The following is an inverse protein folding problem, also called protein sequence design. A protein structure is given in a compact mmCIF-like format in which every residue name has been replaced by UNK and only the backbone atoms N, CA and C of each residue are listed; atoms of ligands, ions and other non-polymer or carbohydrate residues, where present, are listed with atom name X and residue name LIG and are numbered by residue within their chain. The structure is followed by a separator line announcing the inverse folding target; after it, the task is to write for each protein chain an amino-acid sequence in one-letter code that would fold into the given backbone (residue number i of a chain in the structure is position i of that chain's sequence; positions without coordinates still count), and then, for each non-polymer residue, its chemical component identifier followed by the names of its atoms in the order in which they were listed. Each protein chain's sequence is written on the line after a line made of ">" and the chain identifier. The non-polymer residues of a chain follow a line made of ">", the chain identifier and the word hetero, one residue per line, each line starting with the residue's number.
data_IF_340922622801
#
_entry.id   IF_340922622801
#
_cell.length_a   1.000
_cell.length_b   1.000
_cell.length_c   1.000
_cell.angle_alpha   90.00
_cell.angle_beta   90.00
_cell.angle_gamma   90.00
#
_symmetry.space_group_name_H-M   'P 1'
#
loop_
_entity.id
_entity.type
_entity.pdbx_description
1 polymer ?
#
# COMPACT_ATOMS: atom_id res chain seq x y z
N UNK A 1 65.94 0.24 7.44
CA UNK A 1 65.90 0.04 8.82
C UNK A 1 65.49 -0.35 9.71
N UNK A 2 64.35 -1.51 10.25
CA UNK A 2 63.01 -1.36 11.17
C UNK A 2 61.76 -2.26 10.86
N UNK A 3 61.58 -3.16 10.49
CA UNK A 3 60.39 -4.52 10.49
C UNK A 3 60.05 -4.49 12.15
N UNK A 4 58.94 -3.84 12.31
CA UNK A 4 58.17 -4.53 13.51
C UNK A 4 57.10 -5.47 13.19
N UNK A 5 57.39 -6.29 13.90
CA UNK A 5 56.59 -7.79 13.57
C UNK A 5 55.62 -7.82 14.81
N UNK A 6 53.93 -7.69 14.37
CA UNK A 6 52.78 -8.21 15.35
C UNK A 6 52.37 -9.66 15.26
N UNK A 7 52.22 -10.07 16.23
CA UNK A 7 52.18 -11.57 16.25
C UNK A 7 50.80 -11.60 16.13
N UNK A 8 49.80 -12.49 15.64
CA UNK A 8 48.43 -13.39 15.89
C UNK A 8 48.19 -13.94 16.75
N UNK A 9 47.09 -13.92 17.18
CA UNK A 9 47.16 -14.66 18.50
C UNK A 9 45.20 -15.44 18.24
N UNK A 10 45.46 -16.14 17.86
CA UNK A 10 44.16 -17.17 17.03
C UNK A 10 43.18 -16.91 18.86
N UNK A 11 42.18 -17.17 18.92
CA UNK A 11 41.17 -17.54 20.10
C UNK A 11 40.05 -18.20 19.47
N UNK A 12 40.13 -19.66 19.56
CA UNK A 12 39.03 -20.84 19.74
C UNK A 12 37.96 -20.55 20.94
N UNK A 13 37.06 -19.86 20.42
CA UNK A 13 35.71 -20.27 21.48
C UNK A 13 34.61 -21.09 21.02
N UNK A 14 34.91 -22.59 21.13
CA UNK A 14 33.94 -23.99 20.58
C UNK A 14 32.61 -23.41 21.34
N UNK A 15 31.49 -23.32 20.55
CA UNK A 15 30.15 -23.37 20.82
C UNK A 15 29.97 -24.89 21.16
N UNK A 16 29.30 -25.03 21.76
CA UNK A 16 28.50 -26.91 21.72
C UNK A 16 27.32 -26.66 21.51
N UNK A 17 26.89 -27.40 20.66
CA UNK A 17 25.58 -28.00 20.53
C UNK A 17 24.70 -28.91 21.21
N UNK A 18 23.81 -28.61 22.03
CA UNK A 18 23.58 -29.38 22.82
C UNK A 18 21.98 -30.10 21.81
N UNK A 19 21.79 -31.18 21.49
CA UNK A 19 20.75 -32.28 20.75
C UNK A 19 19.87 -32.57 21.80
N UNK A 20 18.61 -32.55 21.78
CA UNK A 20 17.80 -32.79 22.72
C UNK A 20 17.11 -34.46 22.05
N UNK A 21 17.34 -35.09 21.93
CA UNK A 21 16.96 -36.60 22.01
C UNK A 21 15.19 -36.76 22.31
N UNK A 22 14.18 -36.61 21.70
CA UNK A 22 12.78 -37.11 22.55
C UNK A 22 12.65 -38.76 21.87
N UNK A 23 12.51 -38.92 23.04
CA UNK A 23 12.09 -40.86 22.92
C UNK A 23 11.06 -40.99 23.10
N UNK A 24 10.41 -41.67 21.96
CA UNK A 24 9.12 -41.95 22.14
C UNK A 24 8.91 -43.76 22.87
N UNK A 25 8.62 -43.96 23.45
CA UNK A 25 8.07 -45.21 24.12
C UNK A 25 7.25 -46.10 23.69
N UNK A 26 6.88 -47.03 22.18
CA UNK A 26 6.05 -48.08 22.09
C UNK A 26 5.69 -48.90 22.81
N UNK A 27 4.59 -48.97 23.21
CA UNK A 27 3.81 -50.12 23.64
C UNK A 27 2.46 -50.73 22.66
N UNK A 28 3.04 -52.15 22.09
CA UNK A 28 2.67 -52.94 21.77
C UNK A 28 1.51 -53.98 22.93
N UNK A 29 0.52 -54.18 22.18
CA UNK A 29 0.01 -55.49 23.25
C UNK A 29 -1.43 -55.26 22.44
N UNK A 30 -1.20 -56.70 21.53
CA UNK A 30 -2.15 -58.10 21.53
C UNK A 30 -3.27 -57.69 20.62
N UNK A 31 -3.52 -58.57 19.62
CA UNK A 31 -4.44 -58.56 18.76
C UNK A 31 -5.47 -59.45 19.10
N UNK A 32 -6.77 -59.61 18.77
CA UNK A 32 -7.87 -60.40 18.84
C UNK A 32 -8.98 -59.77 18.05
N UNK A 33 -9.92 -60.49 16.57
CA UNK A 33 -10.30 -60.26 15.68
C UNK A 33 -12.11 -59.76 16.04
N UNK A 34 -12.89 -59.26 15.29
CA UNK A 34 -13.88 -59.57 15.45
C UNK A 34 -14.68 -58.02 14.20
N UNK A 35 -15.22 -59.07 13.42
CA UNK A 35 -15.62 -58.45 12.39
C UNK A 35 -16.98 -58.22 12.99
N UNK A 36 -17.61 -56.37 12.25
CA UNK A 36 -18.47 -55.59 12.60
C UNK A 36 -18.78 -54.36 11.99
N UNK A 37 -19.29 -54.72 11.06
CA UNK A 37 -19.89 -53.23 9.84
C UNK A 37 -20.15 -52.08 10.84
N UNK A 38 -19.64 -51.17 10.29
CA UNK A 38 -20.05 -49.96 10.80
C UNK A 38 -20.54 -48.92 9.91
N UNK A 39 -21.65 -48.81 10.34
CA UNK A 39 -22.61 -47.77 9.55
C UNK A 39 -21.98 -46.70 9.97
N UNK A 40 -21.68 -45.81 8.40
CA UNK A 40 -21.12 -43.91 8.95
C UNK A 40 -22.87 -43.40 9.12
N UNK A 41 -22.62 -42.88 10.56
CA UNK A 41 -23.39 -42.18 11.20
C UNK A 41 -22.52 -40.67 10.93
N UNK A 42 -23.38 -40.28 9.73
CA UNK A 42 -22.97 -38.52 10.23
C UNK A 42 -23.75 -37.56 10.89
N UNK A 43 -22.95 -37.50 12.22
CA UNK A 43 -22.84 -36.90 13.24
C UNK A 43 -22.85 -35.10 12.64
N UNK A 44 -23.74 -34.02 12.30
CA UNK A 44 -24.15 -33.16 11.62
C UNK A 44 -24.31 -32.39 13.52
N UNK A 45 -22.82 -31.95 13.91
CA UNK A 45 -22.81 -30.65 15.04
C UNK A 45 -23.96 -29.56 14.64
N UNK A 46 -24.46 -29.60 14.85
CA UNK A 46 -25.22 -27.90 14.84
C UNK A 46 -24.74 -27.08 15.76
N UNK A 47 -23.91 -26.08 15.53
CA UNK A 47 -23.27 -25.11 15.67
C UNK A 47 -24.17 -23.86 16.46
N UNK A 48 -24.65 -23.71 17.55
CA UNK A 48 -25.74 -22.79 17.76
C UNK A 48 -25.49 -21.41 17.63
N UNK A 49 -26.80 -20.81 16.61
CA UNK A 49 -26.34 -19.41 15.91
C UNK A 49 -26.06 -18.68 17.66
N UNK A 50 -25.10 -18.01 17.52
CA UNK A 50 -25.41 -16.84 18.25
C UNK A 50 -25.98 -15.69 18.08
N UNK A 51 -26.40 -14.71 18.38
CA UNK A 51 -27.29 -13.61 18.00
C UNK A 51 -26.49 -12.46 17.81
N UNK A 52 -26.22 -12.00 16.09
CA UNK A 52 -24.66 -10.97 16.25
C UNK A 52 -25.22 -9.71 16.33
N UNK A 53 -25.27 -8.90 17.73
CA UNK A 53 -25.55 -8.23 17.98
C UNK A 53 -25.29 -7.15 16.89
N UNK A 54 -26.51 -6.37 16.68
CA UNK A 54 -26.58 -5.16 15.49
C UNK A 54 -25.12 -4.31 14.91
N UNK A 55 -24.36 -4.93 14.13
CA UNK A 55 -23.81 -4.07 13.20
C UNK A 55 -25.32 -3.58 12.40
N UNK A 56 -25.08 -2.44 12.14
CA UNK A 56 -25.58 -1.63 10.95
C UNK A 56 -25.06 -1.79 10.14
N UNK A 57 -26.09 -2.38 9.48
CA UNK A 57 -25.52 -2.91 7.67
C UNK A 57 -25.98 -1.45 7.10
N UNK A 58 -24.83 -0.71 7.16
CA UNK A 58 -24.58 0.38 6.06
C UNK A 58 -24.49 -0.25 4.68
N UNK A 59 -25.91 0.27 4.06
CA UNK A 59 -26.79 0.14 3.19
C UNK A 59 -25.29 0.67 1.98
N UNK A 60 -24.68 -0.45 1.15
CA UNK A 60 -23.91 -0.16 0.11
C UNK A 60 -24.64 0.44 -0.96
N UNK A 61 -25.15 1.90 -1.22
CA UNK A 61 -25.63 1.93 -2.33
C UNK A 61 -24.56 4.01 -2.07
N UNK A 62 -22.88 3.50 -2.05
CA UNK A 62 -22.08 4.73 -2.57
C UNK A 62 -22.09 4.68 -3.71
N UNK A 63 -22.18 5.27 -4.64
CA UNK A 63 -21.95 5.42 -5.80
C UNK A 63 -20.58 4.70 -6.22
N UNK A 64 -20.63 3.61 -7.59
CA UNK A 64 -19.54 3.04 -7.44
C UNK A 64 -18.46 3.99 -8.12
N UNK A 65 -16.96 4.08 -7.80
CA UNK A 65 -16.19 4.92 -7.87
C UNK A 65 -15.84 4.67 -9.20
N UNK A 66 -15.88 5.35 -10.24
CA UNK A 66 -15.10 5.74 -11.76
C UNK A 66 -13.60 5.65 -11.39
N UNK A 67 -12.98 5.59 -10.23
CA UNK A 67 -11.32 6.48 -10.39
C UNK A 67 -11.21 7.18 -10.55
N UNK A 68 -10.32 7.85 -10.73
CA UNK A 68 -9.24 9.11 -11.15
C UNK A 68 -9.73 9.38 -12.74
N UNK A 69 -10.45 10.58 -12.81
CA UNK A 69 -10.90 11.27 -13.98
C UNK A 69 -10.45 11.99 -14.90
N UNK A 70 -11.10 12.46 -16.06
CA UNK A 70 -9.70 13.80 -16.52
C UNK A 70 -10.45 15.02 -16.01
N UNK A 71 -11.52 14.83 -15.20
CA UNK A 71 -11.61 16.21 -14.78
C UNK A 71 -10.74 16.38 -13.73
N UNK A 72 -10.68 15.22 -12.76
CA UNK A 72 -9.49 15.26 -11.50
C UNK A 72 -8.49 15.75 -12.03
N UNK A 73 -7.87 15.42 -12.92
CA UNK A 73 -6.38 15.67 -13.53
C UNK A 73 -6.17 17.31 -14.19
N UNK A 74 -7.60 17.63 -14.81
CA UNK A 74 -7.75 19.05 -15.01
C UNK A 74 -7.73 19.71 -13.61
N UNK A 75 -8.24 19.52 -12.44
CA UNK A 75 -8.54 19.86 -11.55
C UNK A 75 -6.97 19.98 -10.82
N UNK A 76 -6.69 18.84 -10.92
CA UNK A 76 -5.08 19.19 -10.01
C UNK A 76 -4.19 19.69 -10.94
N UNK A 77 -4.24 19.81 -12.12
CA UNK A 77 -3.05 20.56 -12.84
C UNK A 77 -3.05 22.07 -12.41
N UNK A 78 -5.11 22.52 -12.12
CA UNK A 78 -4.74 23.97 -11.92
C UNK A 78 -4.48 24.24 -10.57
N UNK A 79 -4.52 23.76 -9.52
CA UNK A 79 -3.74 23.04 -8.04
C UNK A 79 -2.37 23.39 -8.07
N UNK A 80 -1.83 22.34 -8.83
CA UNK A 80 -0.72 22.11 -8.91
C UNK A 80 0.45 23.91 -9.80
N UNK A 81 -0.47 24.12 -10.75
CA UNK A 81 0.28 25.22 -11.57
C UNK A 81 0.47 26.46 -10.49
N UNK A 82 -0.45 26.52 -9.04
CA UNK A 82 0.01 27.85 -8.25
C UNK A 82 0.46 27.21 -7.12
N UNK A 83 0.70 25.64 -6.75
CA UNK A 83 1.67 25.99 -5.52
C UNK A 83 3.34 26.56 -5.59
N UNK A 84 3.53 27.21 -4.45
CA UNK A 84 4.90 27.25 -4.40
C UNK A 84 6.06 25.83 -4.56
N UNK A 85 7.40 26.56 -4.52
CA UNK A 85 8.30 25.49 -4.69
C UNK A 85 8.23 24.43 -3.13
N UNK A 86 7.88 24.72 -2.13
CA UNK A 86 7.90 23.89 -0.64
C UNK A 86 6.54 23.36 -0.73
N UNK A 87 5.65 23.85 -1.51
CA UNK A 87 4.35 22.90 -1.29
C UNK A 87 4.27 21.84 -2.73
N UNK A 88 4.68 22.06 -3.75
CA UNK A 88 5.24 21.53 -4.85
C UNK A 88 6.05 20.39 -4.29
N UNK A 89 7.33 20.49 -3.57
CA UNK A 89 8.17 19.46 -3.10
C UNK A 89 7.56 18.50 -2.26
N UNK A 90 6.60 18.80 -0.95
CA UNK A 90 5.63 18.21 -0.63
C UNK A 90 5.04 17.42 -0.48
N UNK A 91 4.46 17.78 -1.85
CA UNK A 91 3.01 17.32 -2.51
C UNK A 91 3.45 15.85 -3.05
N UNK A 92 4.75 15.38 -3.22
CA UNK A 92 5.32 14.05 -3.56
C UNK A 92 6.04 13.16 -2.95
N UNK A 93 5.74 13.19 -1.45
CA UNK A 93 6.28 12.54 -0.33
C UNK A 93 5.08 12.21 0.30
N UNK A 94 5.24 10.71 0.94
CA UNK A 94 4.27 10.08 1.57
C UNK A 94 5.51 9.53 2.76
N UNK A 95 4.92 10.41 4.36
CA UNK A 95 5.82 10.15 5.55
C UNK A 95 5.52 9.12 6.07
N UNK A 96 6.45 8.52 6.60
CA UNK A 96 6.61 7.31 7.61
C UNK A 96 6.88 7.79 8.89
N UNK A 97 6.28 7.10 9.88
CA UNK A 97 6.99 8.04 11.37
C UNK A 97 7.36 6.80 12.43
N UNK A 98 7.95 6.86 13.09
CA UNK A 98 8.14 6.23 14.59
C UNK A 98 7.78 6.38 15.87
N UNK A 99 6.97 5.46 16.48
CA UNK A 99 5.99 5.56 17.37
C UNK A 99 4.80 6.02 17.07
N UNK A 100 3.92 6.19 18.40
CA UNK A 100 2.59 6.63 18.41
C UNK A 100 1.97 7.62 18.57
N UNK A 101 3.05 8.64 18.05
CA UNK A 101 2.89 10.61 18.46
C UNK A 101 2.30 10.76 16.58
N UNK A 102 1.19 10.56 17.00
CA UNK A 102 -0.03 11.02 15.41
C UNK A 102 0.18 12.23 15.62
N UNK A 103 -0.14 13.27 16.50
CA UNK A 103 0.00 14.58 16.57
C UNK A 103 1.26 15.44 15.99
N UNK A 104 2.22 15.20 16.69
CA UNK A 104 3.80 14.96 15.53
C UNK A 104 4.09 14.83 14.39
N UNK A 105 3.17 13.49 14.07
CA UNK A 105 3.02 13.40 12.54
C UNK A 105 2.35 14.17 11.76
N UNK A 106 0.92 14.63 12.14
CA UNK A 106 0.60 15.68 11.65
C UNK A 106 0.73 17.58 11.45
N UNK A 107 1.34 17.27 12.70
CA UNK A 107 2.59 18.83 12.46
C UNK A 107 3.33 18.33 10.89
N UNK A 108 3.93 17.56 10.80
CA UNK A 108 5.15 16.95 10.07
C UNK A 108 4.18 17.41 8.44
N UNK A 109 3.01 16.81 8.80
CA UNK A 109 2.20 16.40 7.13
C UNK A 109 1.87 18.18 7.06
N UNK A 110 1.46 18.97 7.74
CA UNK A 110 0.64 20.03 7.60
C UNK A 110 2.05 20.92 7.48
N UNK A 111 3.07 21.50 8.14
CA UNK A 111 4.38 22.14 7.70
C UNK A 111 4.93 22.13 6.48
N UNK A 112 5.21 20.55 6.21
CA UNK A 112 5.98 20.38 4.58
C UNK A 112 4.89 19.81 3.97
N UNK A 113 3.39 20.55 3.66
CA UNK A 113 2.85 19.96 2.56
C UNK A 113 2.77 18.40 2.06
N UNK A 114 2.91 17.56 3.32
CA UNK A 114 3.38 16.37 2.83
C UNK A 114 1.88 15.66 2.04
N UNK A 115 2.34 14.43 1.02
CA UNK A 115 0.64 13.79 0.47
C UNK A 115 0.20 12.98 1.65
N UNK A 116 1.09 12.84 2.24
CA UNK A 116 0.39 12.07 3.38
C UNK A 116 1.35 10.79 3.95
N UNK A 117 0.27 10.00 4.95
CA UNK A 117 1.34 9.26 5.72
C UNK A 117 1.02 8.05 5.23
N UNK A 118 1.40 6.74 5.45
CA UNK A 118 1.64 5.48 5.49
C UNK A 118 1.05 4.75 7.28
N UNK A 119 0.58 4.02 7.88
CA UNK A 119 0.21 3.14 8.61
C UNK A 119 1.04 2.34 8.92
N UNK A 120 2.19 1.71 9.93
CA UNK A 120 2.67 0.37 10.50
C UNK A 120 2.33 0.26 11.69
N UNK A 121 2.18 -1.28 11.65
CA UNK A 121 2.01 -1.52 13.08
C UNK A 121 2.49 -0.70 14.51
N UNK A 122 3.94 -0.54 13.87
CA UNK A 122 4.54 -0.21 15.14
C UNK A 122 3.99 1.74 15.22
N UNK A 123 3.01 2.48 14.49
CA UNK A 123 2.45 3.22 14.94
C UNK A 123 1.02 3.03 15.70
N UNK A 124 0.45 1.97 16.11
CA UNK A 124 -0.28 2.01 16.81
C UNK A 124 -0.07 1.49 18.31
N UNK A 125 -0.80 1.41 19.33
CA UNK A 125 -0.82 1.41 20.55
C UNK A 125 -1.18 -0.31 20.26
N UNK A 126 -0.20 -1.26 21.42
CA UNK A 126 -0.46 -2.73 21.45
C UNK A 126 -2.08 -3.22 21.72
N UNK A 127 -2.59 -3.71 20.96
CA UNK A 127 -4.69 -4.41 20.88
C UNK A 127 -5.10 -2.95 20.69
N UNK A 128 -4.51 -2.10 19.81
CA UNK A 128 -5.38 -0.85 19.67
C UNK A 128 -6.69 -1.52 18.70
N UNK A 129 -7.98 -1.05 19.13
CA UNK A 129 -9.67 -0.94 18.53
C UNK A 129 -9.44 -0.41 17.20
N UNK A 130 -10.48 -0.99 16.57
CA UNK A 130 -10.63 0.13 15.43
C UNK A 130 -11.05 1.47 16.06
N UNK A 131 -11.65 2.13 16.96
CA UNK A 131 -12.05 3.63 17.78
C UNK A 131 -10.47 4.50 17.91
N UNK A 132 -9.29 3.50 18.07
CA UNK A 132 -8.09 4.19 18.30
C UNK A 132 -7.51 3.92 16.92
N UNK A 133 -7.36 3.16 16.13
CA UNK A 133 -7.06 3.53 14.28
C UNK A 133 -7.71 4.77 14.08
N UNK A 134 -9.29 4.90 13.79
CA UNK A 134 -9.72 6.12 13.60
C UNK A 134 -9.70 6.98 14.26
N UNK A 135 -8.77 7.37 15.23
CA UNK A 135 -8.25 7.74 15.82
C UNK A 135 -7.02 8.89 15.17
N UNK A 136 -6.45 8.11 15.23
CA UNK A 136 -5.38 8.34 14.16
C UNK A 136 -5.41 8.76 12.59
N UNK A 137 -6.22 8.07 12.16
CA UNK A 137 -6.67 8.38 10.62
C UNK A 137 -7.05 9.84 10.72
N UNK A 138 -8.23 10.18 11.78
CA UNK A 138 -8.92 11.42 12.02
C UNK A 138 -7.82 12.35 11.83
N UNK A 139 -6.65 11.89 13.27
CA UNK A 139 -5.58 12.91 13.56
C UNK A 139 -5.00 13.42 12.24
N UNK A 140 -4.60 12.10 11.14
CA UNK A 140 -3.59 12.49 10.21
C UNK A 140 -4.30 13.62 8.74
N UNK A 141 -5.82 13.41 8.93
CA UNK A 141 -6.99 13.63 7.82
C UNK A 141 -7.12 15.19 8.21
N UNK A 142 -6.99 15.53 9.33
CA UNK A 142 -7.34 16.75 10.02
C UNK A 142 -5.65 17.66 9.34
N UNK A 143 -4.46 17.40 9.58
CA UNK A 143 -3.14 17.94 8.50
C UNK A 143 -3.40 18.50 7.06
N UNK A 144 -4.40 17.88 6.33
CA UNK A 144 -4.74 18.60 5.70
C UNK A 144 -4.94 19.91 5.48
N UNK A 145 -5.22 20.73 6.72
CA UNK A 145 -5.48 21.90 6.73
C UNK A 145 -6.59 22.81 5.66
N UNK A 146 -6.66 23.93 5.21
CA UNK A 146 -7.23 24.55 4.21
C UNK A 146 -6.80 24.62 2.51
N UNK A 147 -5.92 23.35 2.49
CA UNK A 147 -5.13 23.07 1.52
C UNK A 147 -6.29 22.72 0.13
N UNK A 148 -7.73 22.40 0.59
CA UNK A 148 -9.04 21.73 -0.13
C UNK A 148 -9.05 20.78 -1.24
N UNK A 149 -7.99 19.78 -1.00
CA UNK A 149 -7.98 17.97 -0.99
C UNK A 149 -7.19 17.60 0.46
N UNK A 150 -7.44 16.09 0.54
CA UNK A 150 -7.35 15.30 1.74
C UNK A 150 -6.00 15.12 1.37
N UNK A 151 -5.75 14.72 2.45
CA UNK A 151 -4.13 14.17 2.89
C UNK A 151 -4.23 11.88 2.60
N UNK A 152 -3.71 11.63 1.91
CA UNK A 152 -3.40 9.83 1.64
C UNK A 152 -3.20 9.50 2.49
N UNK A 153 -3.68 8.52 3.64
CA UNK A 153 -3.81 7.60 4.37
C UNK A 153 -3.79 6.06 4.19
N UNK A 154 -2.64 5.55 4.14
CA UNK A 154 -1.84 3.98 3.47
C UNK A 154 -2.04 3.56 4.71
N UNK A 155 -1.97 1.82 4.39
CA UNK A 155 -1.46 1.21 4.64
C UNK A 155 -1.12 -0.14 3.96
N UNK A 156 -0.43 -0.96 4.66
CA UNK A 156 0.15 -2.28 4.13
C UNK A 156 -1.07 -3.42 4.45
N UNK A 157 -2.20 -3.60 4.23
CA UNK A 157 -3.44 -4.73 4.83
C UNK A 157 -3.50 -5.72 3.53
N UNK A 158 -2.96 -6.38 2.96
CA UNK A 158 -2.49 -7.30 2.08
C UNK A 158 -3.58 -9.13 2.37
N UNK A 159 -3.45 -8.96 3.80
CA UNK A 159 -4.05 -9.95 4.43
C UNK A 159 -3.09 -11.08 4.66
N UNK A 160 -3.34 -11.99 5.52
CA UNK A 160 -2.61 -13.40 5.71
C UNK A 160 -0.94 -12.65 6.46
N UNK A 161 0.08 -13.06 6.03
CA UNK A 161 1.20 -12.41 7.01
C UNK A 161 1.74 -10.87 6.62
N UNK A 162 0.70 -10.15 5.95
CA UNK A 162 1.15 -8.63 5.60
C UNK A 162 -0.04 -8.00 5.77
N UNK A 163 -0.73 -8.01 7.09
CA UNK A 163 -1.56 -6.83 7.99
C UNK A 163 -1.23 -6.30 9.17
N UNK A 164 -1.44 -5.10 8.92
CA UNK A 164 -0.97 -4.33 10.17
C UNK A 164 -1.94 -3.70 10.87
N UNK A 165 -3.07 -4.25 11.27
CA UNK A 165 -4.23 -4.05 12.03
C UNK A 165 -4.89 -5.01 12.76
N UNK A 166 -4.16 -5.41 13.08
CA UNK A 166 -4.32 -6.79 13.78
C UNK A 166 -5.50 -6.62 15.16
N UNK A 167 -6.40 -6.81 14.83
CA UNK A 167 -7.88 -6.97 15.81
C UNK A 167 -8.32 -5.66 16.09
N UNK A 168 -8.24 -4.81 14.47
CA UNK A 168 -8.85 -3.58 14.79
C UNK A 168 -9.62 -3.66 12.98
N UNK A 169 -9.16 -4.48 12.27
CA UNK A 169 -9.97 -4.57 10.92
C UNK A 169 -10.10 -6.33 10.96
N UNK A 170 -10.89 -6.20 9.36
CA UNK A 170 -10.82 -7.71 9.46
C UNK A 170 -9.88 -8.33 8.65
N UNK A 171 -9.52 -9.72 9.08
CA UNK A 171 -8.93 -10.93 8.76
C UNK A 171 -8.95 -11.24 7.44
N UNK A 172 -8.30 -11.30 6.65
CA UNK A 172 -8.34 -11.93 5.28
C UNK A 172 -7.32 -12.80 4.67
N UNK A 173 -7.64 -14.04 4.15
CA UNK A 173 -6.47 -14.62 3.45
C UNK A 173 -5.60 -13.92 2.47
N UNK A 174 -4.20 -14.62 2.60
CA UNK A 174 -3.57 -14.02 1.50
C UNK A 174 -3.77 -14.17 0.19
N UNK A 175 -3.60 -13.16 -0.76
CA UNK A 175 -4.07 -13.71 -2.09
C UNK A 175 -3.76 -14.97 -2.50
N UNK A 176 -2.86 -15.84 -2.39
CA UNK A 176 -2.58 -16.82 -2.98
C UNK A 176 -3.93 -18.17 -2.72
N UNK A 177 -4.61 -17.34 -1.76
CA UNK A 177 -6.33 -17.84 -1.54
C UNK A 177 -6.92 -17.59 -2.47
N UNK A 178 -7.16 -16.36 -3.02
CA UNK A 178 -8.15 -16.00 -4.27
C UNK A 178 -7.65 -16.43 -5.65
N UNK A 179 -5.89 -16.82 -5.95
CA UNK A 179 -5.33 -17.35 -6.90
C UNK A 179 -6.13 -19.01 -6.92
N UNK A 180 -5.90 -19.99 -5.77
CA UNK A 180 -6.56 -20.98 -5.72
C UNK A 180 -7.73 -20.66 -5.65
N UNK A 181 -8.67 -20.32 -5.42
CA UNK A 181 -9.79 -20.08 -5.35
C UNK A 181 -10.28 -19.88 -6.82
N UNK A 182 -9.63 -19.31 -7.71
CA UNK A 182 -10.15 -18.56 -9.46
C UNK A 182 -11.17 -18.54 -9.69
N UNK A 183 -11.34 -17.45 -8.93
CA UNK A 183 -12.73 -17.05 -8.84
C UNK A 183 -13.20 -15.15 -8.95
N UNK A 184 -13.03 -14.69 -10.03
CA UNK A 184 -12.81 -13.31 -10.05
C UNK A 184 -14.44 -12.57 -9.07
N UNK A 185 -15.38 -13.42 -9.48
CA UNK A 185 -16.14 -12.89 -8.60
C UNK A 185 -16.57 -12.79 -7.02
N UNK A 186 -15.71 -13.98 -6.39
CA UNK A 186 -15.72 -14.48 -4.94
C UNK A 186 -14.10 -13.05 -4.38
N UNK A 187 -13.63 -13.28 -5.04
CA UNK A 187 -12.08 -12.20 -5.46
C UNK A 187 -12.56 -10.30 -5.29
N UNK A 188 -13.16 -10.34 -6.11
CA UNK A 188 -14.18 -8.78 -6.10
C UNK A 188 -14.33 -8.55 -4.50
N UNK A 189 -15.81 -9.40 -4.26
CA UNK A 189 -16.97 -9.09 -3.06
C UNK A 189 -15.66 -9.43 -2.04
N UNK A 190 -15.13 -10.25 -1.49
CA UNK A 190 -13.74 -9.89 -0.51
C UNK A 190 -12.65 -8.89 -0.20
N UNK A 191 -12.61 -8.09 -1.49
CA UNK A 191 -12.08 -6.79 -1.59
C UNK A 191 -13.17 -5.39 -1.33
N UNK A 192 -13.89 -6.11 -2.00
CA UNK A 192 -14.93 -4.82 -1.33
C UNK A 192 -15.01 -4.75 0.12
N UNK A 193 -15.47 -5.75 0.96
CA UNK A 193 -15.46 -6.21 1.93
C UNK A 193 -14.45 -5.49 2.67
N UNK A 194 -13.27 -6.03 2.35
CA UNK A 194 -11.69 -5.53 2.97
C UNK A 194 -11.47 -3.85 2.95
N UNK A 195 -11.97 -3.42 1.50
CA UNK A 195 -12.38 -1.96 1.04
C UNK A 195 -13.38 -1.24 2.33
N UNK A 196 -14.52 -1.85 2.28
CA UNK A 196 -15.68 -1.24 3.02
C UNK A 196 -14.91 -0.61 4.95
N UNK A 197 -14.29 -2.03 5.36
CA UNK A 197 -13.80 -1.97 6.53
C UNK A 197 -12.60 -0.94 6.57
N UNK A 198 -11.36 -0.93 5.80
CA UNK A 198 -10.67 -0.10 5.79
C UNK A 198 -11.12 1.47 6.07
N UNK A 199 -12.30 1.72 5.01
CA UNK A 199 -12.22 3.00 4.89
C UNK A 199 -13.05 3.97 6.25
N UNK A 200 -14.47 2.36 6.53
CA UNK A 200 -14.68 2.68 7.84
C UNK A 200 -13.55 3.43 9.17
N UNK A 201 -12.80 2.96 8.99
CA UNK A 201 -11.15 3.13 9.48
C UNK A 201 -10.64 4.23 9.52
N UNK A 202 -11.09 4.73 8.57
CA UNK A 202 -10.51 6.27 7.98
C UNK A 202 -9.00 6.21 7.07
N UNK A 203 -8.88 4.82 6.27
CA UNK A 203 -7.92 4.98 5.39
C UNK A 203 -7.90 5.46 4.02
N UNK A 204 -7.76 5.98 2.97
CA UNK A 204 -7.67 6.17 1.53
C UNK A 204 -7.13 5.63 0.81
N UNK A 205 -6.03 4.69 0.83
CA UNK A 205 -5.39 3.69 -0.05
C UNK A 205 -4.92 2.39 0.98
N UNK A 206 -4.83 1.54 0.17
CA UNK A 206 -4.24 0.54 0.58
C UNK A 206 -2.92 -0.29 -0.35
N UNK A 207 -1.99 -0.31 -0.29
CA UNK A 207 -1.03 -1.05 -0.83
C UNK A 207 -0.71 -2.48 -1.17
N UNK A 208 -1.98 -2.47 -1.94
CA UNK A 208 -2.16 -3.81 -2.44
C UNK A 208 -3.29 -3.62 -3.56
N UNK A 209 -3.18 -4.53 -5.07
CA UNK A 209 -2.92 -5.97 -4.79
C UNK A 209 -1.34 -6.60 -5.09
N UNK A 210 -1.00 -7.48 -4.72
CA UNK A 210 0.44 -8.08 -5.04
C UNK A 210 0.05 -8.44 -6.06
N UNK A 211 0.67 -8.05 -7.31
CA UNK A 211 0.86 -8.53 -8.64
C UNK A 211 1.82 -9.23 -9.35
N UNK A 212 3.01 -9.76 -7.99
CA UNK A 212 4.22 -10.61 -8.99
C UNK A 212 3.88 -12.07 -8.90
N UNK A 213 4.03 -12.44 -10.11
CA UNK A 213 4.46 -13.67 -9.90
C UNK A 213 5.50 -14.67 -8.62
N UNK A 214 4.92 -15.40 -8.56
CA UNK A 214 6.09 -16.35 -7.23
C UNK A 214 6.69 -17.78 -7.75
N UNK A 215 8.14 -18.01 -7.44
CA UNK A 215 8.60 -19.30 -7.50
C UNK A 215 7.72 -20.22 -5.85
N UNK A 216 7.11 -19.58 -5.41
CA UNK A 216 6.60 -20.61 -4.42
C UNK A 216 7.32 -20.51 -2.57
N UNK A 217 8.08 -21.50 -2.56
CA UNK A 217 8.36 -21.50 -1.16
C UNK A 217 9.86 -21.51 -1.50
N UNK A 218 10.44 -21.36 -2.53
CA UNK A 218 11.96 -20.76 -2.88
C UNK A 218 11.77 -18.82 -2.53
N UNK A 219 10.83 -18.64 -2.54
CA UNK A 219 10.77 -16.64 -2.49
C UNK A 219 10.27 -16.68 -0.95
N UNK A 220 11.29 -16.20 -0.33
CA UNK A 220 11.05 -15.49 1.27
C UNK A 220 10.56 -14.37 1.20
N UNK A 221 10.01 -13.79 -0.07
CA UNK A 221 9.29 -12.20 0.37
C UNK A 221 8.17 -12.30 0.03
N UNK A 222 7.91 -12.43 -1.54
CA UNK A 222 6.55 -12.85 -2.05
C UNK A 222 6.05 -14.25 -1.71
N UNK A 223 6.14 -14.92 -2.08
CA UNK A 223 5.43 -16.14 -1.63
C UNK A 223 3.83 -16.39 -1.57
N UNK A 224 3.70 -16.51 -0.57
CA UNK A 224 1.90 -17.25 -0.62
C UNK A 224 0.83 -15.08 -0.71
N UNK A 225 1.65 -14.17 -0.68
CA UNK A 225 1.28 -12.65 -0.85
C UNK A 225 1.22 -12.70 -1.81
N UNK A 226 1.57 -13.32 -3.24
CA UNK A 226 0.96 -13.31 -4.79
C UNK A 226 -0.08 -14.49 -5.06
N UNK A 227 -0.79 -14.30 -6.40
CA UNK A 227 -1.80 -15.16 -5.95
C UNK A 227 -1.33 -16.13 -7.09
N UNK A 228 -0.48 -16.65 -7.16
CA UNK A 228 0.74 -17.87 -7.80
C UNK A 228 1.66 -17.60 -9.30
N UNK A 229 1.78 -18.55 -9.82
CA UNK A 229 3.20 -18.35 -10.49
C UNK A 229 2.60 -18.58 -12.36
N UNK A 230 1.47 -18.66 -11.99
CA UNK A 230 0.45 -18.83 -13.42
C UNK A 230 0.49 -16.81 -13.95
N UNK A 231 0.41 -16.62 -14.58
CA UNK A 231 0.54 -15.21 -15.55
C UNK A 231 -0.94 -14.13 -15.89
N UNK A 232 -1.87 -15.67 -16.43
CA UNK A 232 -3.26 -15.65 -16.87
C UNK A 232 -4.26 -15.57 -15.56
N UNK A 233 -3.70 -16.11 -14.68
CA UNK A 233 -4.49 -16.28 -13.11
C UNK A 233 -4.16 -15.16 -12.32
N UNK A 234 -2.71 -15.01 -11.93
CA UNK A 234 -2.29 -13.46 -10.85
C UNK A 234 -3.12 -12.00 -12.08
N UNK A 235 -3.12 -12.23 -12.91
CA UNK A 235 -4.02 -11.35 -14.32
C UNK A 235 -5.53 -10.79 -13.68
N UNK A 236 -6.16 -12.03 -13.54
CA UNK A 236 -7.25 -11.77 -13.18
C UNK A 236 -8.02 -11.69 -12.09
N UNK A 237 -6.78 -12.24 -10.98
CA UNK A 237 -7.53 -12.28 -9.13
C UNK A 237 -6.62 -10.14 -9.14
N UNK A 238 -5.66 -10.03 -9.81
CA UNK A 238 -4.95 -8.23 -9.71
C UNK A 238 -6.22 -7.55 -10.38
N UNK A 239 -6.96 -7.95 -11.61
CA UNK A 239 -7.91 -7.23 -12.28
C UNK A 239 -9.52 -6.94 -10.96
N UNK A 240 -9.46 -8.50 -11.01
CA UNK A 240 -10.85 -8.35 -9.82
C UNK A 240 -10.63 -7.61 -8.65
N UNK A 241 -9.15 -7.66 -7.69
CA UNK A 241 -8.91 -7.03 -6.53
C UNK A 241 -9.04 -5.37 -7.40
N UNK A 242 -8.16 -4.78 -8.31
CA UNK A 242 -8.42 -3.70 -8.51
C UNK A 242 -9.74 -2.87 -8.72
N UNK A 243 -10.72 -3.67 -9.42
CA UNK A 243 -12.32 -3.24 -9.49
C UNK A 243 -12.81 -3.48 -7.89
N UNK A 244 -12.80 -4.50 -6.91
CA UNK A 244 -13.03 -4.39 -5.87
C UNK A 244 -12.99 -3.12 -5.03
N UNK A 245 -11.82 -2.52 -4.94
CA UNK A 245 -11.08 -1.45 -4.44
C UNK A 245 -11.25 -0.05 -5.25
N UNK A 246 -11.53 0.16 -6.64
CA UNK A 246 -11.92 1.50 -6.96
C UNK A 246 -13.01 1.72 -6.89
N UNK A 247 -14.35 0.53 -7.10
CA UNK A 247 -15.42 0.37 -6.94
C UNK A 247 -16.07 1.05 -5.55
N UNK A 248 -14.99 0.72 -4.39
CA UNK A 248 -15.64 0.55 -3.26
C UNK A 248 -15.13 2.26 -2.59
N UNK A 249 -14.42 2.86 -3.48
CA UNK A 249 -13.84 4.24 -3.67
C UNK A 249 -12.31 4.40 -2.81
N UNK A 250 -11.80 2.96 -2.19
CA UNK A 250 -10.34 2.98 -2.04
C UNK A 250 -9.16 2.97 -3.09
N UNK A 251 -8.50 3.79 -2.57
CA UNK A 251 -6.86 3.67 -3.91
C UNK A 251 -6.44 2.55 -3.37
N UNK A 252 -5.60 1.97 -4.58
CA UNK A 252 -4.94 0.60 -4.80
C UNK A 252 -4.03 0.55 -5.04
N UNK A 253 -2.58 -0.16 -4.89
CA UNK A 253 -1.40 0.35 -5.39
C UNK A 253 -1.31 -1.43 -5.91
N UNK A 254 -1.17 -1.62 -7.09
CA UNK A 254 -0.39 -2.75 -7.75
C UNK A 254 1.38 -3.31 -7.47
N UNK A 255 1.78 -4.07 -7.25
CA UNK A 255 2.76 -4.37 -6.46
C UNK A 255 3.56 -5.77 -6.93
N UNK A 256 5.06 -5.50 -6.84
CA UNK A 256 6.17 -4.74 -7.01
C UNK A 256 7.07 -4.95 -8.50
N UNK A 257 6.38 -3.64 -9.33
CA UNK A 257 6.73 -3.54 -10.60
C UNK A 257 8.28 -3.21 -10.69
N UNK A 258 9.32 -3.88 -11.46
CA UNK A 258 8.82 -4.62 -12.70
C UNK A 258 8.57 -6.54 -12.70
N UNK A 259 8.48 -6.98 -10.82
CA UNK A 259 7.98 -8.13 -10.81
C UNK A 259 9.13 -8.40 -9.84
N UNK A 260 8.94 -8.99 -8.37
CA UNK A 260 9.79 -9.38 -7.53
C UNK A 260 9.73 -10.54 -7.39
N UNK A 261 8.65 -11.29 -7.23
CA UNK A 261 8.53 -12.40 -7.24
C UNK A 261 9.10 -14.17 -7.58
N UNK A 262 10.27 -13.44 -8.34
CA UNK A 262 11.18 -14.80 -8.69
C UNK A 262 12.90 -14.54 -8.06
N UNK A 263 12.82 -13.91 -6.60
CA UNK A 263 13.44 -13.65 -6.14
C UNK A 263 14.23 -14.48 -5.02
N UNK A 264 15.47 -14.93 -4.71
CA UNK A 264 15.52 -15.47 -3.29
C UNK A 264 16.16 -14.60 -1.98
N UNK A 265 16.32 -13.28 -2.59
CA UNK A 265 17.10 -12.19 -1.69
C UNK A 265 16.04 -11.21 -1.03
N UNK A 266 16.21 -10.96 0.49
CA UNK A 266 14.80 -10.07 0.63
C UNK A 266 15.51 -8.98 0.34
N UNK A 267 14.84 -7.81 -0.22
CA UNK A 267 14.68 -6.60 -0.28
C UNK A 267 14.50 -5.54 0.91
N UNK A 268 14.12 -6.01 2.15
CA UNK A 268 14.63 -5.41 3.39
C UNK A 268 15.71 -4.87 4.16
N UNK A 269 16.46 -6.25 3.75
CA UNK A 269 18.06 -6.48 3.85
C UNK A 269 18.95 -5.87 2.81
N UNK A 270 19.19 -6.26 1.45
CA UNK A 270 19.82 -5.65 0.58
C UNK A 270 19.30 -5.93 -1.10
N UNK A 271 20.08 -5.30 -1.64
CA UNK A 271 18.73 -5.21 -3.22
C UNK A 271 19.40 -6.66 -3.72
N UNK A 272 18.35 -7.35 -3.92
CA UNK A 272 18.44 -8.31 -5.11
C UNK A 272 18.44 -8.15 -6.26
N UNK A 273 19.47 -9.10 -7.04
CA UNK A 273 19.64 -8.87 -8.12
C UNK A 273 19.16 -10.21 -9.45
N UNK A 274 17.98 -9.81 -9.90
CA UNK A 274 17.04 -10.39 -10.99
C UNK A 274 18.40 -11.26 -11.94
N UNK A 275 18.11 -12.25 -12.68
CA UNK A 275 18.91 -12.64 -13.70
C UNK A 275 18.58 -12.50 -14.91
N UNK A 276 16.96 -11.77 -14.81
CA UNK A 276 16.23 -11.23 -15.80
C UNK A 276 16.89 -10.29 -16.40
N UNK A 277 16.27 -9.81 -18.18
CA UNK A 277 16.23 -8.67 -17.99
C UNK A 277 14.82 -7.97 -17.80
N UNK A 278 15.05 -6.14 -18.19
CA UNK A 278 13.65 -5.73 -18.52
C UNK A 278 13.06 -5.86 -19.61
N UNK A 279 13.52 -6.49 -20.80
CA UNK A 279 12.95 -7.36 -21.87
C UNK A 279 12.85 -8.27 -21.42
N UNK A 280 13.18 -9.16 -21.05
CA UNK A 280 12.78 -10.72 -20.52
C UNK A 280 11.83 -10.91 -19.58
N UNK A 281 11.68 -10.10 -18.59
CA UNK A 281 10.53 -9.55 -17.49
C UNK A 281 9.09 -8.67 -17.83
N UNK A 282 9.46 -8.38 -19.62
CA UNK A 282 8.10 -7.45 -20.10
C UNK A 282 7.52 -8.86 -20.92
N UNK A 283 7.92 -9.64 -20.87
CA UNK A 283 6.52 -11.38 -21.14
C UNK A 283 5.74 -11.22 -19.44
N UNK A 284 5.81 -12.58 -19.31
CA UNK A 284 4.91 -12.81 -18.38
C UNK A 284 4.98 -11.93 -17.26
N UNK A 285 5.59 -11.59 -16.77
CA UNK A 285 5.64 -10.55 -15.35
C UNK A 285 5.39 -9.16 -15.55
N UNK A 286 4.64 -8.81 -16.49
CA UNK A 286 4.33 -7.49 -16.89
C UNK A 286 3.11 -7.80 -17.09
N UNK A 287 2.35 -9.07 -17.45
CA UNK A 287 0.70 -8.84 -17.45
C UNK A 287 0.10 -8.75 -16.46
N UNK A 288 -0.13 -9.24 -15.37
CA UNK A 288 -0.45 -9.00 -14.11
C UNK A 288 -0.57 -7.31 -14.28
N UNK A 289 0.42 -6.45 -13.95
CA UNK A 289 0.44 -4.90 -14.14
C UNK A 289 0.13 -4.43 -15.48
N UNK A 290 0.00 -4.90 -16.72
CA UNK A 290 -1.19 -4.41 -17.32
C UNK A 290 -2.76 -4.69 -16.95
N UNK A 291 -2.95 -5.76 -16.66
CA UNK A 291 -4.66 -6.02 -15.67
C UNK A 291 -4.35 -5.09 -15.25
N UNK A 292 -3.76 -4.76 -14.26
CA UNK A 292 -4.11 -3.93 -13.31
C UNK A 292 -4.65 -2.16 -13.94
N UNK A 293 -3.50 -1.83 -14.84
CA UNK A 293 -3.29 -0.78 -15.61
C UNK A 293 -4.76 -0.48 -15.99
N UNK A 294 -5.26 -1.47 -17.29
CA UNK A 294 -6.36 -1.83 -17.81
C UNK A 294 -7.84 -1.53 -16.53
N UNK A 295 -7.17 -1.99 -15.95
CA UNK A 295 -8.81 -2.13 -14.48
C UNK A 295 -8.57 -0.60 -14.03
N UNK A 296 -7.53 0.06 -14.48
CA UNK A 296 -7.61 1.58 -13.89
C UNK A 296 -7.38 1.71 -12.71
N UNK A 297 -6.37 1.01 -12.02
CA UNK A 297 -5.25 1.11 -10.77
C UNK A 297 -4.90 2.32 -10.27
N UNK A 298 -4.70 3.20 -9.32
CA UNK A 298 -4.39 4.85 -9.25
C UNK A 298 -2.91 4.77 -8.86
N UNK A 299 -2.33 3.39 -7.87
CA UNK A 299 -1.06 3.43 -8.31
C UNK A 299 -0.47 2.41 -8.61
N UNK A 300 0.53 2.17 -9.24
CA UNK A 300 1.64 1.04 -9.23
C UNK A 300 2.87 1.26 -8.82
N UNK A 301 2.99 0.27 -7.89
CA UNK A 301 4.02 0.68 -6.72
C UNK A 301 5.70 -0.28 -7.83
N UNK A 302 6.76 0.94 -8.10
CA UNK A 302 7.89 0.05 -8.36
C UNK A 302 8.75 -0.75 -6.88
N UNK A 303 9.62 -1.55 -6.91
CA UNK A 303 9.93 -2.34 -6.12
C UNK A 303 11.93 -2.08 -6.11
N UNK A 304 12.15 -2.68 -5.41
CA UNK A 304 13.76 -2.55 -5.21
C UNK A 304 14.73 -3.74 -5.59
N UNK A 305 14.37 -4.03 -7.24
CA UNK A 305 15.51 -5.27 -7.76
C UNK A 305 16.65 -4.19 -8.44
N UNK A 306 17.83 -5.02 -8.22
CA UNK A 306 18.52 -4.61 -9.55
C UNK A 306 18.21 -5.38 -10.67
N UNK A 307 18.82 -4.94 -11.55
CA UNK A 307 18.92 -5.50 -13.47
C UNK A 307 20.10 -5.76 -13.86
N UNK A 308 19.99 -6.70 -14.97
CA UNK A 308 21.36 -7.00 -15.58
C UNK A 308 22.04 -5.65 -16.29
N UNK A 309 22.87 -5.16 -16.03
CA UNK A 309 23.88 -3.63 -16.94
C UNK A 309 23.17 -3.04 -15.60
N UNK A 310 22.30 -3.12 -14.78
CA UNK A 310 22.37 -1.72 -13.49
C UNK A 310 22.29 -2.43 -11.96
N UNK A 311 23.18 -3.90 -11.85
CA UNK A 311 22.78 -4.23 -10.83
C UNK A 311 23.36 -3.75 -9.36
N UNK A 312 23.83 -2.87 -9.54
CA UNK A 312 23.97 -1.51 -8.12
C UNK A 312 23.09 0.10 -7.87
N UNK A 313 21.93 -0.46 -9.08
CA UNK A 313 20.58 0.90 -9.03
C UNK A 313 19.66 -0.19 -8.70
N UNK A 314 18.48 0.04 -7.81
CA UNK A 314 17.46 -0.12 -7.56
C UNK A 314 16.39 0.02 -8.50
N UNK A 315 15.22 -0.63 -8.78
CA UNK A 315 14.52 -0.44 -10.48
C UNK A 315 14.28 0.77 -10.04
N UNK A 316 13.34 1.28 -8.27
CA UNK A 316 13.11 2.70 -7.94
C UNK A 316 13.57 3.78 -8.59
N UNK A 317 15.26 3.57 -8.56
CA UNK A 317 15.98 4.65 -9.07
C UNK A 317 16.68 4.63 -10.58
N UNK A 318 15.51 3.69 -11.53
CA UNK A 318 16.54 3.76 -12.82
C UNK A 318 15.29 3.94 -13.54
N UNK A 319 15.73 4.92 -14.79
CA UNK A 319 14.47 5.63 -15.24
C UNK A 319 14.21 4.66 -16.28
N UNK A 320 15.08 3.73 -16.93
CA UNK A 320 14.48 2.56 -17.38
C UNK A 320 13.49 1.64 -17.31
N UNK A 321 13.09 1.34 -16.08
CA UNK A 321 11.79 0.88 -15.26
C UNK A 321 10.47 1.75 -15.32
N UNK A 322 10.88 2.63 -15.10
CA UNK A 322 9.82 3.97 -15.37
C UNK A 322 9.28 4.12 -17.08
N UNK A 323 10.22 4.05 -17.92
CA UNK A 323 9.87 4.19 -19.36
C UNK A 323 9.16 2.90 -19.59
N UNK A 324 9.53 1.92 -19.18
CA UNK A 324 8.92 0.76 -19.42
C UNK A 324 7.48 0.67 -18.76
N UNK A 325 7.37 1.12 -17.66
CA UNK A 325 5.88 1.21 -17.06
C UNK A 325 5.46 2.23 -17.76
N UNK A 326 5.63 3.41 -18.48
CA UNK A 326 4.48 4.28 -18.95
C UNK A 326 4.01 3.54 -20.40
N UNK A 327 5.64 3.15 -21.20
CA UNK A 327 5.47 2.78 -22.45
C UNK A 327 4.96 1.54 -22.42
N UNK A 328 5.42 0.43 -22.04
CA UNK A 328 5.35 -1.27 -22.07
C UNK A 328 3.99 -1.52 -21.30
N UNK A 329 3.59 -0.92 -20.65
CA UNK A 329 2.52 -1.44 -19.63
C UNK A 329 1.33 -0.30 -19.92
N UNK A 330 1.60 0.71 -20.39
CA UNK A 330 0.76 1.69 -20.31
C UNK A 330 0.03 2.51 -19.37
N UNK A 331 1.00 2.58 -18.02
CA UNK A 331 0.27 2.82 -16.97
C UNK A 331 0.11 5.03 -17.05
N UNK A 332 -0.97 4.89 -16.88
CA UNK A 332 -0.76 7.05 -16.48
C UNK A 332 -1.02 7.19 -15.30
N UNK A 333 -1.39 6.70 -13.80
CA UNK A 333 -1.63 6.86 -12.60
C UNK A 333 0.01 7.06 -12.02
N UNK A 334 0.04 6.92 -10.47
CA UNK A 334 0.59 7.77 -9.73
C UNK A 334 2.07 6.31 -9.60
N UNK A 335 3.32 6.75 -10.40
CA UNK A 335 4.14 5.80 -10.12
C UNK A 335 4.74 5.78 -8.36
N UNK A 336 4.50 4.95 -7.31
CA UNK A 336 4.84 5.36 -5.86
C UNK A 336 6.05 4.12 -6.01
N UNK A 337 6.95 4.67 -5.09
CA UNK A 337 8.55 3.87 -5.15
C UNK A 337 7.70 2.76 -3.96
N UNK A 338 8.68 2.01 -3.69
CA UNK A 338 8.41 0.88 -2.73
C UNK A 338 9.28 2.17 -1.57
N UNK A 339 9.25 1.26 -0.59
CA UNK A 339 9.80 2.07 1.30
C UNK A 339 11.57 2.42 1.30
N UNK A 340 11.51 3.61 0.49
CA UNK A 340 12.84 4.51 0.09
C UNK A 340 14.15 4.11 1.54
N UNK A 341 13.32 3.78 2.63
CA UNK A 341 14.05 3.48 3.98
C UNK A 341 14.83 1.83 4.21
N UNK A 342 14.07 1.35 3.15
CA UNK A 342 15.00 -0.28 2.87
C UNK A 342 15.99 -0.18 2.93
N UNK A 343 16.81 -1.99 3.16
CA UNK A 343 18.02 -1.92 3.08
C UNK A 343 18.92 -2.05 1.87
N UNK A 344 17.72 -2.05 0.62
CA UNK A 344 18.23 -2.11 -0.70
C UNK A 344 18.44 -0.96 -1.20
N UNK A 345 18.23 0.21 -0.71
CA UNK A 345 18.08 1.73 -0.95
C UNK A 345 19.79 2.28 0.12
N UNK A 346 20.66 2.93 -0.53
CA UNK A 346 21.86 3.27 0.19
C UNK A 346 22.29 4.37 -0.49
N UNK A 347 21.33 5.60 -0.67
CA UNK A 347 21.97 6.75 -1.02
C UNK A 347 22.15 7.94 0.47
N UNK A 348 22.89 9.42 -0.02
CA UNK A 348 22.88 10.08 1.26
C UNK A 348 21.54 10.72 1.43
N UNK A 349 21.42 11.32 2.43
CA UNK A 349 19.97 11.72 3.01
C UNK A 349 19.30 12.80 1.74
N UNK A 350 17.95 12.30 1.43
CA UNK A 350 17.53 12.92 0.69
C UNK A 350 17.37 12.55 -0.56
N UNK A 351 18.78 12.09 -0.81
CA UNK A 351 18.98 12.05 -2.36
C UNK A 351 18.26 10.82 -3.12
N UNK A 352 18.02 9.89 -2.26
CA UNK A 352 17.00 8.55 -2.87
C UNK A 352 15.67 9.49 -3.51
N UNK A 353 15.23 10.13 -2.76
CA UNK A 353 13.87 10.92 -2.71
C UNK A 353 14.21 11.27 -4.36
N UNK A 354 15.09 12.22 -4.09
CA UNK A 354 16.10 13.42 -5.85
C UNK A 354 15.60 12.45 -6.95
N UNK A 355 16.30 11.21 -6.80
CA UNK A 355 16.74 10.10 -7.98
C UNK A 355 15.53 9.49 -8.26
N UNK A 356 15.03 9.27 -7.12
CA UNK A 356 13.40 8.43 -7.66
C UNK A 356 12.59 9.20 -8.37
N UNK A 357 12.53 10.68 -7.90
CA UNK A 357 11.52 11.63 -8.76
C UNK A 357 12.27 12.23 -10.02
N UNK A 358 13.46 11.96 -10.40
CA UNK A 358 13.97 12.25 -10.99
C UNK A 358 14.14 10.95 -12.94
N UNK A 359 14.27 9.64 -11.96
CA UNK A 359 13.77 8.76 -12.58
C UNK A 359 12.60 8.61 -13.30
N UNK A 360 11.59 8.76 -12.57
CA UNK A 360 10.16 9.07 -13.03
C UNK A 360 8.93 8.53 -11.95
N UNK A 361 9.25 8.42 -10.66
CA UNK A 361 8.07 8.41 -9.67
C UNK A 361 7.68 9.27 -9.63
N UNK A 362 6.21 9.29 -8.91
CA UNK A 362 5.43 10.62 -9.07
C UNK A 362 5.28 10.53 -7.50
N UNK A 363 5.62 9.63 -6.33
CA UNK A 363 5.44 9.70 -4.69
C UNK A 363 6.57 8.79 -4.14
N UNK A 364 7.30 9.65 -3.55
CA UNK A 364 8.45 9.01 -2.70
C UNK A 364 7.55 8.33 -1.46
N UNK A 365 7.56 6.84 -1.22
CA UNK A 365 7.34 6.38 -0.16
C UNK A 365 7.96 6.27 0.82
N UNK A 366 8.09 6.39 2.22
CA UNK A 366 8.62 6.03 3.20
C UNK A 366 10.35 6.70 3.02
N UNK A 367 10.60 7.70 2.98
CA UNK A 367 11.94 8.30 2.84
C UNK A 367 12.48 8.05 4.08
N UNK A 368 13.83 7.64 4.38
CA UNK A 368 13.94 8.01 5.31
C UNK A 368 14.30 9.18 6.88
N UNK A 369 14.22 10.00 6.25
CA UNK A 369 13.36 11.35 6.72
C UNK A 369 12.54 12.21 5.93
N UNK A 370 11.57 12.75 6.25
CA UNK A 370 11.12 13.33 5.00
C UNK A 370 11.18 14.28 5.06
N UNK A 371 11.87 15.60 6.27
CA UNK A 371 12.43 16.80 6.07
C UNK A 371 13.33 16.98 5.00
N UNK A 372 14.81 15.93 5.47
CA UNK A 372 15.53 15.84 4.44
C UNK A 372 15.34 15.72 2.74
N UNK A 373 14.18 14.51 2.70
CA UNK A 373 13.63 14.24 1.31
C UNK A 373 13.54 16.15 0.65
N UNK A 374 12.12 16.61 1.10
CA UNK A 374 11.64 17.73 0.94
C UNK A 374 12.87 18.74 0.65
N UNK A 375 13.86 18.99 1.63
CA UNK A 375 14.84 19.94 1.99
C UNK A 375 15.83 19.45 0.13
N UNK A 376 15.74 18.34 -0.21
CA UNK A 376 16.70 17.81 -1.21
C UNK A 376 15.91 18.40 -2.22
N UNK A 377 14.97 17.95 -2.49
CA UNK A 377 14.56 18.18 -3.74
C UNK A 377 13.92 19.63 -3.65
N UNK A 378 13.58 20.42 -2.95
CA UNK A 378 14.09 21.98 -3.04
C UNK A 378 15.31 22.40 -3.24
N UNK A 379 16.53 21.57 -3.01
CA UNK A 379 17.55 21.82 -3.32
C UNK A 379 18.26 21.51 -5.03
N UNK A 380 17.86 20.38 -5.35
CA UNK A 380 17.58 19.93 -6.54
C UNK A 380 16.63 20.77 -7.61
N UNK A 381 15.71 21.58 -6.93
CA UNK A 381 14.51 22.29 -7.97
C UNK A 381 15.27 23.61 -8.43
N UNK A 382 16.41 24.58 -6.72
CA UNK A 382 16.59 25.19 -7.10
C UNK A 382 18.31 25.54 -7.98
N UNK A 383 18.96 23.96 -7.81
CA UNK A 383 19.85 24.08 -8.76
C UNK A 383 19.68 23.50 -10.05
N UNK A 384 18.33 23.36 -10.56
CA UNK A 384 18.10 22.72 -11.88
C UNK A 384 18.46 21.44 -12.38
N UNK A 385 19.04 20.72 -10.59
CA UNK A 385 19.12 19.47 -11.40
C UNK A 385 18.08 18.17 -11.56
N UNK A 386 16.82 18.72 -10.82
CA UNK A 386 15.09 18.20 -10.80
C UNK A 386 14.54 19.44 -11.27
N UNK A 387 13.64 19.23 -12.50
CA UNK A 387 12.74 20.49 -13.52
C UNK A 387 11.53 20.62 -12.43
N UNK A 388 11.05 21.74 -12.58
CA UNK A 388 9.95 22.29 -12.01
C UNK A 388 8.68 21.26 -13.14
N UNK A 389 8.96 21.12 -14.10
CA UNK A 389 8.14 20.91 -14.93
C UNK A 389 7.40 19.20 -14.58
N UNK A 390 8.74 18.76 -13.99
CA UNK A 390 8.99 17.05 -13.73
C UNK A 390 8.37 16.83 -12.32
N UNK A 391 8.04 17.64 -11.33
CA UNK A 391 7.83 17.78 -10.13
C UNK A 391 6.22 18.45 -10.31
N UNK A 392 6.10 18.97 -11.41
CA UNK A 392 4.29 19.48 -11.40
C UNK A 392 3.54 18.14 -11.97
N UNK A 393 4.36 18.06 -12.98
CA UNK A 393 3.39 16.01 -13.45
C UNK A 393 3.60 15.44 -12.34
N UNK A 394 3.98 15.03 -11.39
CA UNK A 394 4.21 14.17 -10.56
C UNK A 394 3.10 14.12 -9.45
N UNK A 395 3.36 15.91 -9.44
CA UNK A 395 1.89 16.44 -8.18
C UNK A 395 0.64 16.55 -8.54
N UNK A 396 0.85 16.49 -10.19
CA UNK A 396 -0.72 16.53 -11.01
C UNK A 396 -1.48 15.29 -10.33
N UNK A 397 -0.88 14.13 -10.90
CA UNK A 397 -0.54 12.36 -10.70
C UNK A 397 -1.57 12.56 -9.31
N UNK A 398 -0.85 12.55 -8.28
CA UNK A 398 -0.96 12.49 -7.06
C UNK A 398 -1.93 13.05 -6.56
N UNK A 399 -2.27 14.76 -6.70
CA UNK A 399 -3.61 15.26 -6.30
C UNK A 399 -4.88 15.51 -6.83
N UNK A 400 -4.71 14.59 -8.36
CA UNK A 400 -5.83 13.96 -8.78
C UNK A 400 -6.61 12.72 -8.70
N UNK A 401 -5.07 11.84 -7.76
CA UNK A 401 -5.64 10.88 -6.65
C UNK A 401 -6.63 11.30 -5.77
N UNK A 402 -5.91 12.18 -5.42
CA UNK A 402 -6.37 13.10 -3.53
C UNK A 402 -7.94 13.63 -4.00
N UNK A 403 -8.06 14.34 -5.28
CA UNK A 403 -9.10 14.59 -5.65
C UNK A 403 -10.27 13.67 -6.22
N UNK A 404 -9.50 12.59 -6.78
CA UNK A 404 -11.04 11.89 -6.87
C UNK A 404 -11.05 10.81 -5.22
N UNK A 405 -10.48 10.39 -4.57
CA UNK A 405 -11.01 10.44 -2.87
C UNK A 405 -11.62 11.18 -2.52
N UNK A 406 -11.95 12.57 -2.33
CA UNK A 406 -12.49 13.43 -1.56
C UNK A 406 -13.73 13.63 -2.26
N UNK A 407 -13.97 13.09 -3.72
CA UNK A 407 -15.14 13.03 -4.49
C UNK A 407 -15.87 11.87 -4.22
N UNK A 408 -15.17 10.88 -3.85
CA UNK A 408 -16.36 9.64 -3.44
C UNK A 408 -16.14 9.84 -1.77
N UNK A 409 -15.71 10.24 -1.35
CA UNK A 409 -16.50 10.46 0.08
C UNK A 409 -15.63 9.66 1.51
N UNK A 410 -14.23 9.63 0.82
CA UNK A 410 -13.59 8.70 1.99
C UNK A 410 -12.90 9.53 3.31
N UNK A 411 -13.07 10.99 3.38
CA UNK A 411 -13.05 11.26 4.65
C UNK A 411 -13.83 11.70 5.55
N UNK A 412 -14.21 11.11 6.79
CA UNK A 412 -15.50 11.34 7.48
C UNK A 412 -15.68 12.91 8.06
N UNK A 413 -16.56 13.54 6.91
CA UNK A 413 -16.46 14.84 7.50
C UNK A 413 -17.71 14.70 7.33
N UNK A 414 -18.73 15.38 8.64
CA UNK A 414 -20.29 15.84 8.56
C UNK A 414 -20.39 16.19 7.25
N UNK A 415 -21.71 16.26 7.06
CA UNK A 415 -22.44 16.55 5.78
C UNK A 415 -22.37 18.36 5.78
N UNK A 416 -21.32 19.39 5.40
CA UNK A 416 -21.37 20.96 4.98
C UNK A 416 -21.90 21.10 3.83
N UNK A 417 -23.57 20.57 4.12
CA UNK A 417 -24.28 20.90 3.32
C UNK A 417 -25.83 21.69 4.19
N UNK A 418 -25.79 22.28 4.79
CA UNK A 418 -27.22 22.29 5.40
C UNK A 418 -27.00 23.56 4.87
N UNK A 419 -27.85 23.36 3.84
CA UNK A 419 -28.73 24.79 3.06
C UNK A 419 -29.26 25.66 3.74
N UNK A 420 -28.99 26.77 3.64
CA UNK A 420 -29.35 27.90 3.73
C UNK A 420 -30.04 28.92 3.13
N UNK A 421 -31.40 28.13 2.57
CA UNK A 421 -32.44 29.02 1.89
C UNK A 421 -33.37 29.38 2.99
N UNK A 422 -32.97 30.38 3.78
CA UNK A 422 -33.89 31.29 4.28
C UNK A 422 -35.03 32.00 3.16
N UNK A 423 -36.13 30.99 2.91
CA UNK A 423 -37.18 32.06 2.71
C UNK A 423 -37.80 32.93 3.80
N UNK A 424 -38.09 33.77 3.25
CA UNK A 424 -38.26 35.18 4.03
C UNK A 424 -39.52 35.37 3.03
N UNK A 425 -40.43 35.40 2.98
CA UNK A 425 -41.75 36.17 2.98
C UNK A 425 -42.78 35.86 3.82
N UNK A 426 -42.93 36.76 4.46
CA UNK A 426 -43.90 38.19 3.98
C UNK A 426 -45.28 38.33 3.60
N UNK A 427 -45.74 39.43 4.52
CA UNK A 427 -47.28 39.37 4.46
C UNK A 427 -48.74 38.87 5.18
N UNK A 428 -48.83 39.59 5.88
CA UNK A 428 -50.29 39.50 6.51
C UNK A 428 -50.82 40.09 7.41
N UNK A 429 -51.23 41.92 7.02
CA UNK A 429 -52.24 42.14 7.91
C UNK A 429 -53.69 42.22 7.86
N UNK A 430 -53.88 42.33 9.00
CA UNK A 430 -55.39 42.07 9.09
C UNK A 430 -55.69 42.62 10.34
N UNK A 431 -55.97 43.96 10.86
CA UNK A 431 -56.83 44.81 11.33
C UNK A 431 -58.15 43.81 11.97
N UNK A 432 -58.27 45.20 13.19
CA UNK A 432 -59.59 45.74 14.17
C UNK A 432 -60.20 44.73 14.85
N UNK A 433 -59.94 45.51 16.12
CA UNK A 433 -61.23 45.86 16.91
C UNK A 433 -61.97 44.63 17.64
N UNK A 434 -62.10 44.92 19.02
CA UNK A 434 -62.74 45.52 20.02
C UNK A 434 -61.87 45.06 21.26
#
# INVERSE_FOLDING_TARGET
>A
MGRMRIPSRVLHTGAAVSALALLVTGCSAGADGGDEEATAATASAAVPAGDPGGHATAEADAPAGDGVTDDDVEAARKIVADMSDEELTGSVVMLTYNGTDVDAAADVIEERHLAGAIIMGYNLDEGADADAVGTVTTTLAAAAGDRGWPVAIGVDQEGGPVARLDGAALDFPPLMAAGAANDADITRDAIRAQSADLRSLGFTLNYSPVADLTIGAEDPVINVRSPGDDPERVSAVVEAAVDGFTSSGLASAAKHFPGHGHLTVDSHEELPVSEESLEDLSGDSFEPFRAASEAGVPLMLVGHIGLPGAEDVPATLNPDVYEALREDVGFEGVAVTDALNMGAVTEAPGQETVKAIAAGADLALMPPDSGDAVEALGQALESGDLSRERLEEAATRVVAMQLWQARVGVVGGEDASADDTGNGAGDGAGDSAD
#
